data_IF_235646105541
#
_entry.id   IF_235646105541
#
_cell.length_a   1.000
_cell.length_b   1.000
_cell.length_c   1.000
_cell.angle_alpha   90.00
_cell.angle_beta   90.00
_cell.angle_gamma   90.00
#
_symmetry.space_group_name_H-M   'P 1'
#
loop_
_entity.id
_entity.type
_entity.pdbx_description
1 polymer ?
#
# COMPACT_ATOMS: atom_id res chain seq x y z
N UNK A 1 -2.78 -14.24 16.26
CA UNK A 1 -3.66 -13.11 16.02
C UNK A 1 -2.86 -11.88 15.64
N UNK A 2 -2.63 -11.65 14.87
CA UNK A 2 -2.20 -10.58 14.31
C UNK A 2 -2.86 -8.98 15.38
N UNK A 3 -1.69 -8.18 16.16
CA UNK A 3 -2.18 -7.36 16.85
C UNK A 3 -2.09 -6.18 15.33
N UNK A 4 -3.20 -5.74 14.86
CA UNK A 4 -3.72 -4.66 14.02
C UNK A 4 -3.09 -3.35 15.01
N UNK A 5 -2.03 -2.84 14.71
CA UNK A 5 -1.80 -1.77 15.12
C UNK A 5 -1.57 -0.36 14.25
N UNK A 6 -2.52 0.20 15.17
CA UNK A 6 -2.93 1.74 14.20
C UNK A 6 -1.85 3.13 14.77
N UNK A 7 -1.59 3.63 13.84
CA UNK A 7 -0.30 5.11 14.33
C UNK A 7 -1.80 6.34 13.63
N UNK A 8 -1.04 7.10 14.61
CA UNK A 8 -2.59 8.55 14.27
C UNK A 8 -1.80 9.24 13.43
N UNK A 9 -2.13 9.42 12.39
CA UNK A 9 -1.93 9.92 10.84
C UNK A 9 -1.11 11.55 11.38
N UNK A 10 -1.72 12.27 12.51
CA UNK A 10 -0.83 13.56 12.47
C UNK A 10 0.72 13.02 13.01
N UNK A 11 0.51 11.86 13.94
CA UNK A 11 1.99 11.58 14.30
C UNK A 11 2.92 10.79 13.12
N UNK A 12 2.29 10.08 12.22
CA UNK A 12 2.92 9.80 11.25
C UNK A 12 3.40 10.78 10.18
N UNK A 13 3.09 12.03 10.25
CA UNK A 13 3.26 12.98 8.80
C UNK A 13 4.50 13.48 9.55
N UNK A 14 4.88 13.67 11.19
CA UNK A 14 5.56 14.44 11.81
C UNK A 14 6.95 13.58 11.97
N UNK A 15 6.88 12.39 11.91
CA UNK A 15 8.06 11.84 11.98
C UNK A 15 8.93 11.00 9.98
N UNK A 16 7.76 11.06 9.37
CA UNK A 16 7.90 10.80 7.78
C UNK A 16 8.11 11.59 6.79
N UNK A 17 8.02 12.91 7.38
CA UNK A 17 7.75 14.32 6.58
C UNK A 17 6.62 14.31 5.27
N UNK A 18 6.04 13.19 5.38
CA UNK A 18 4.82 13.24 4.40
C UNK A 18 3.86 14.60 4.55
N UNK A 19 3.24 14.79 3.97
CA UNK A 19 2.15 16.13 4.13
C UNK A 19 0.98 15.30 4.52
N UNK A 20 0.05 15.59 4.92
CA UNK A 20 -1.61 15.15 5.29
C UNK A 20 -1.83 15.50 3.78
N UNK A 21 -1.99 16.29 3.12
CA UNK A 21 -2.42 16.43 1.81
C UNK A 21 -2.40 15.24 0.67
N UNK A 22 -0.89 15.06 0.77
CA UNK A 22 -0.25 13.89 0.23
C UNK A 22 -1.27 12.78 0.73
N UNK A 23 -1.29 12.31 1.80
CA UNK A 23 -2.15 11.25 2.47
C UNK A 23 -3.24 11.37 2.48
N UNK A 24 -4.45 12.45 2.51
CA UNK A 24 -5.33 12.69 1.62
C UNK A 24 -5.91 12.27 0.58
N UNK A 25 -5.12 12.77 -0.86
CA UNK A 25 -5.40 12.54 -1.76
C UNK A 25 -4.86 10.46 -2.26
N UNK A 26 -4.09 10.33 -1.56
CA UNK A 26 -4.24 8.64 -1.52
C UNK A 26 -5.00 7.94 -1.27
N UNK A 27 -6.02 8.57 0.12
CA UNK A 27 -7.05 7.97 0.65
C UNK A 27 -8.23 8.38 -0.33
N UNK A 28 -8.26 9.03 -1.71
CA UNK A 28 -9.61 9.82 -2.30
C UNK A 28 -9.30 8.69 -3.25
N UNK A 29 -7.98 8.54 -3.45
CA UNK A 29 -7.47 7.70 -4.60
C UNK A 29 -8.35 6.19 -4.65
N UNK A 30 -8.44 5.64 -3.24
CA UNK A 30 -8.73 4.26 -2.32
C UNK A 30 -7.10 3.51 -2.27
N UNK A 31 -6.65 4.12 -1.91
CA UNK A 31 -5.08 3.49 -2.49
C UNK A 31 -4.44 3.29 -0.65
N UNK A 32 -5.49 4.17 0.04
CA UNK A 32 -4.94 3.80 1.37
C UNK A 32 -6.89 4.10 2.34
N UNK A 33 -6.50 3.49 3.12
CA UNK A 33 -7.43 3.18 3.94
C UNK A 33 -7.22 4.40 5.62
N UNK A 34 -8.26 4.81 5.58
CA UNK A 34 -8.07 5.34 6.91
C UNK A 34 -9.39 5.08 8.06
N UNK A 35 -8.54 4.92 9.74
CA UNK A 35 -9.42 4.44 10.09
C UNK A 35 -10.11 5.86 11.47
N UNK A 36 -11.18 6.42 11.37
CA UNK A 36 -11.33 7.29 12.48
C UNK A 36 -12.04 7.05 13.75
N UNK A 37 -11.30 7.39 14.64
CA UNK A 37 -11.63 7.20 16.30
C UNK A 37 -11.59 7.98 17.13
N UNK A 38 -12.87 8.72 17.78
CA UNK A 38 -12.79 10.01 18.77
C UNK A 38 -11.80 11.11 17.90
N UNK A 39 -12.51 11.66 16.57
CA UNK A 39 -12.61 12.87 15.59
C UNK A 39 -11.07 12.79 15.09
N UNK A 40 -9.66 11.25 15.42
CA UNK A 40 -8.69 11.68 14.79
C UNK A 40 -8.59 10.63 13.94
N UNK A 41 -7.60 10.46 12.71
CA UNK A 41 -7.62 9.56 11.87
C UNK A 41 -6.06 8.70 12.50
N UNK A 42 -6.42 7.38 11.86
CA UNK A 42 -5.15 6.28 12.20
C UNK A 42 -5.19 5.39 10.78
N UNK A 43 -4.05 4.72 10.76
CA UNK A 43 -3.26 4.22 9.56
C UNK A 43 -3.01 3.02 10.40
N UNK A 44 -3.43 1.76 9.10
CA UNK A 44 -2.58 0.68 9.60
C UNK A 44 -1.17 0.30 9.82
N UNK A 45 -0.49 -0.17 10.52
CA UNK A 45 1.29 -0.17 10.44
C UNK A 45 1.69 -0.90 9.24
N UNK A 46 0.76 -2.31 8.96
CA UNK A 46 0.88 -2.51 7.86
C UNK A 46 1.20 -1.79 6.54
N UNK A 47 0.19 -0.94 6.17
CA UNK A 47 -0.17 0.31 5.38
C UNK A 47 1.37 0.95 5.30
N UNK A 48 1.63 1.38 6.40
CA UNK A 48 2.81 2.38 6.27
C UNK A 48 3.79 2.00 5.24
N UNK A 49 4.72 0.82 5.01
CA UNK A 49 5.54 0.36 4.50
C UNK A 49 4.85 0.35 2.18
N UNK A 50 3.72 0.63 2.16
CA UNK A 50 3.00 0.33 0.99
C UNK A 50 2.96 2.24 0.80
N UNK A 51 2.94 3.07 1.94
CA UNK A 51 2.80 4.73 2.06
C UNK A 51 3.88 5.30 1.48
N UNK A 52 5.21 4.42 1.76
CA UNK A 52 6.41 5.20 1.81
C UNK A 52 6.75 4.71 0.79
N UNK A 53 6.35 3.33 0.41
CA UNK A 53 7.04 3.12 -1.63
C UNK A 53 6.15 4.12 -1.97
N UNK A 54 4.56 4.59 -2.22
CA UNK A 54 3.57 5.81 -3.21
C UNK A 54 4.79 6.59 -2.87
N UNK A 55 5.10 6.99 -1.56
CA UNK A 55 5.34 8.68 -1.79
C UNK A 55 6.78 8.52 -2.40
N UNK A 56 7.67 7.37 -2.18
CA UNK A 56 8.64 7.29 -3.18
C UNK A 56 8.73 7.33 -4.66
N UNK A 57 7.53 6.91 -5.28
CA UNK A 57 7.40 6.81 -6.33
C UNK A 57 6.96 8.08 -6.81
N UNK A 58 5.81 9.02 -5.86
CA UNK A 58 5.24 9.90 -6.67
C UNK A 58 6.66 11.33 -6.37
N UNK A 59 7.19 11.10 -5.10
CA UNK A 59 8.43 12.38 -5.18
C UNK A 59 9.72 12.00 -6.23
N UNK A 60 10.19 10.54 -5.47
CA UNK A 60 11.33 10.53 -6.60
C UNK A 60 11.28 10.65 -8.05
N UNK A 61 10.36 9.59 -8.78
CA UNK A 61 9.58 9.16 -10.16
C UNK A 61 8.84 10.36 -10.64
N UNK A 62 8.63 11.26 -10.07
CA UNK A 62 7.58 12.06 -10.60
C UNK A 62 6.06 11.40 -11.17
N UNK A 63 5.43 10.50 -10.68
CA UNK A 63 4.75 9.54 -11.02
C UNK A 63 3.38 10.21 -10.42
N UNK A 64 1.73 10.27 -10.75
CA UNK A 64 0.77 10.81 -10.58
C UNK A 64 0.16 9.76 -9.75
N UNK A 65 -1.00 10.17 -9.13
CA UNK A 65 -2.01 9.87 -8.75
C UNK A 65 -2.18 8.29 -9.32
N UNK A 66 -2.71 8.64 -10.62
CA UNK A 66 -3.46 7.84 -11.53
C UNK A 66 -2.57 6.47 -11.65
N UNK A 67 -1.19 7.20 -11.66
CA UNK A 67 -0.03 6.03 -12.51
C UNK A 67 -0.18 5.45 -10.88
N UNK A 68 -0.06 5.51 -9.71
CA UNK A 68 0.23 4.97 -8.21
C UNK A 68 -1.06 4.30 -8.33
N UNK A 69 -2.05 4.16 -8.72
CA UNK A 69 -3.24 3.06 -8.75
C UNK A 69 -2.98 2.01 -9.85
N UNK A 70 -2.75 2.20 -11.54
CA UNK A 70 -2.12 1.48 -12.25
C UNK A 70 -1.28 0.88 -11.91
N UNK A 71 -0.12 1.58 -11.15
CA UNK A 71 1.40 0.71 -10.68
C UNK A 71 0.79 -0.45 -10.20
N UNK A 72 -0.41 -0.03 -8.73
CA UNK A 72 -0.71 -1.20 -7.96
C UNK A 72 -1.59 -2.10 -8.12
N UNK A 73 -2.48 -1.99 -9.35
CA UNK A 73 -2.85 -2.78 -10.11
C UNK A 73 -2.58 -3.98 -10.98
N UNK A 74 -1.90 -3.50 -11.53
CA UNK A 74 -0.60 -4.24 -12.42
C UNK A 74 0.57 -4.92 -11.67
N UNK A 75 0.97 -4.74 -10.73
CA UNK A 75 1.88 -5.35 -9.29
C UNK A 75 0.72 -6.82 -8.79
N UNK A 76 -0.51 -6.56 -8.67
CA UNK A 76 -1.50 -7.39 -7.96
C UNK A 76 -1.52 -8.44 -8.85
N UNK A 77 -1.65 -7.85 -9.94
CA UNK A 77 -1.39 -8.94 -11.24
C UNK A 77 -0.73 -9.88 -11.74
N UNK A 78 0.79 -8.98 -11.52
CA UNK A 78 1.74 -9.67 -11.40
C UNK A 78 1.94 -10.99 -10.45
N UNK A 79 1.75 -10.69 -9.44
CA UNK A 79 1.25 -11.06 -8.26
C UNK A 79 0.46 -12.79 -8.20
N UNK A 80 -0.62 -12.75 -8.37
CA UNK A 80 -1.34 -13.47 -9.22
C UNK A 80 -1.07 -14.25 -10.25
N UNK A 81 -0.56 -13.83 -11.49
CA UNK A 81 0.77 -14.60 -11.99
C UNK A 81 1.51 -15.66 -11.86
N UNK A 82 2.64 -14.84 -10.77
CA UNK A 82 3.18 -15.42 -10.32
C UNK A 82 3.20 -17.07 -9.15
N UNK A 83 1.87 -16.38 -8.62
CA UNK A 83 1.38 -17.61 -7.58
C UNK A 83 0.65 -18.90 -9.15
N UNK A 84 -0.11 -18.48 -10.00
CA UNK A 84 -0.30 -19.38 -10.90
C UNK A 84 0.99 -20.33 -11.40
N UNK A 85 1.71 -19.48 -11.83
CA UNK A 85 3.08 -20.06 -12.26
C UNK A 85 3.06 -21.12 -11.36
N UNK A 86 3.57 -21.07 -9.99
CA UNK A 86 4.05 -21.60 -9.34
C UNK A 86 3.22 -22.68 -8.74
N UNK A 87 1.98 -22.45 -8.36
CA UNK A 87 1.25 -23.48 -8.26
C UNK A 87 1.21 -24.80 -9.97
N UNK A 88 1.59 -24.21 -10.82
CA UNK A 88 1.33 -24.72 -12.26
C UNK A 88 2.68 -26.18 -11.93
N UNK A 89 3.96 -24.85 -11.54
CA UNK A 89 5.18 -25.65 -11.30
C UNK A 89 5.14 -26.76 -10.19
N UNK A 90 4.39 -26.71 -9.33
CA UNK A 90 4.18 -27.44 -8.20
C UNK A 90 3.87 -28.89 -8.80
N UNK A 91 2.67 -28.79 -9.39
CA UNK A 91 1.15 -29.49 -9.82
C UNK A 91 2.28 -30.76 -10.97
N UNK A 92 3.45 -30.00 -11.82
CA UNK A 92 4.22 -30.82 -12.70
C UNK A 92 5.25 -31.53 -11.99
N UNK A 93 5.73 -31.24 -11.15
CA UNK A 93 6.56 -31.89 -10.13
C UNK A 93 5.70 -33.25 -9.38
N UNK A 94 4.19 -32.94 -9.46
CA UNK A 94 3.92 -34.36 -8.69
C UNK A 94 3.77 -35.16 -10.05
N UNK A 95 3.66 -35.31 -11.06
CA UNK A 95 3.72 -36.18 -11.89
C UNK A 95 4.95 -36.73 -12.50
N UNK A 96 6.22 -36.27 -12.22
CA UNK A 96 7.72 -36.10 -12.02
C UNK A 96 7.92 -37.37 -11.55
#
# INVERSE_FOLDING_TARGET
>A
MAQEKYILVKHYCKVSKIEDSFLNRLHEFGLITFKEQQNDIYIDEQDISEIERMFRLHHDLGINFEGLDAIKEMLARIQQLEEELNYLQKKLRLYE
#
